data_IF_690693028258
#
_entry.id   IF_690693028258
#
_cell.length_a   1.000
_cell.length_b   1.000
_cell.length_c   1.000
_cell.angle_alpha   90.00
_cell.angle_beta   90.00
_cell.angle_gamma   90.00
#
_symmetry.space_group_name_H-M   'P 1'
#
loop_
_entity.id
_entity.type
_entity.pdbx_description
1 polymer ?
#
# COMPACT_ATOMS: atom_id res chain seq x y z
N UNK A 1 -6.32 10.06 -12.27
CA UNK A 1 -5.56 9.04 -12.02
C UNK A 1 -5.61 8.44 -10.74
N UNK A 2 -4.97 7.06 -10.45
CA UNK A 2 -4.80 6.79 -9.39
C UNK A 2 -3.58 6.24 -8.69
N UNK A 3 -3.08 6.27 -7.15
CA UNK A 3 -1.80 5.99 -7.03
C UNK A 3 -1.31 4.89 -7.37
N UNK A 4 -1.93 3.61 -8.16
CA UNK A 4 -0.95 2.78 -9.00
C UNK A 4 -0.52 3.53 -9.96
N UNK A 5 -1.31 4.28 -10.71
CA UNK A 5 -0.53 4.87 -12.18
C UNK A 5 0.51 5.57 -11.86
N UNK A 6 0.51 6.49 -10.36
CA UNK A 6 1.86 7.29 -9.86
C UNK A 6 2.98 6.11 -10.02
N UNK A 7 2.67 4.62 -9.55
CA UNK A 7 3.73 3.60 -9.12
C UNK A 7 4.27 3.20 -10.55
N UNK A 8 3.02 2.97 -11.70
CA UNK A 8 3.67 2.45 -13.10
C UNK A 8 4.49 3.52 -13.54
N UNK A 9 4.04 5.08 -13.70
CA UNK A 9 4.79 6.26 -14.27
C UNK A 9 6.31 5.97 -13.96
N UNK A 10 6.11 6.24 -12.39
CA UNK A 10 7.60 6.14 -11.79
C UNK A 10 8.52 5.35 -11.89
N UNK A 11 7.83 3.91 -12.21
CA UNK A 11 9.02 3.04 -12.90
C UNK A 11 9.39 3.16 -14.12
N UNK A 12 8.14 3.31 -15.04
CA UNK A 12 9.27 3.82 -16.26
C UNK A 12 9.77 5.24 -16.59
N UNK A 13 9.77 5.86 -15.79
CA UNK A 13 10.88 7.15 -15.67
C UNK A 13 12.20 6.59 -14.97
N UNK A 14 12.28 5.56 -14.50
CA UNK A 14 13.76 4.98 -14.01
C UNK A 14 14.53 4.64 -15.24
N UNK A 15 13.31 3.53 -16.35
CA UNK A 15 14.00 2.94 -17.42
C UNK A 15 12.37 2.28 -18.00
N UNK A 16 13.08 1.97 -19.75
CA UNK A 16 11.83 1.33 -19.90
C UNK A 16 11.77 -0.29 -19.60
N UNK A 17 10.48 -0.89 -19.29
CA UNK A 17 9.85 -1.78 -19.06
C UNK A 17 8.64 -2.38 -19.84
N UNK A 18 8.99 -3.77 -19.51
CA UNK A 18 7.69 -4.46 -20.07
C UNK A 18 6.00 -3.97 -19.29
N UNK A 19 5.10 -4.41 -19.76
CA UNK A 19 4.31 -4.94 -18.69
C UNK A 19 4.47 -6.33 -17.90
N UNK A 20 4.74 -7.39 -18.47
CA UNK A 20 5.39 -7.94 -17.36
C UNK A 20 6.38 -7.47 -16.32
N UNK A 21 7.38 -6.73 -16.64
CA UNK A 21 7.97 -6.72 -15.21
C UNK A 21 7.90 -5.50 -14.90
N UNK A 22 6.97 -4.53 -14.89
CA UNK A 22 6.27 -3.99 -14.04
C UNK A 22 5.20 -4.83 -13.29
N UNK A 23 4.58 -5.96 -13.24
CA UNK A 23 3.56 -6.74 -12.60
C UNK A 23 4.17 -6.95 -11.70
N UNK A 24 5.96 -7.41 -12.29
CA UNK A 24 6.84 -8.34 -11.01
C UNK A 24 7.21 -7.50 -10.14
N UNK A 25 7.73 -6.20 -10.60
CA UNK A 25 8.41 -5.31 -9.67
C UNK A 25 7.35 -4.48 -8.64
N UNK A 26 5.86 -4.83 -9.07
CA UNK A 26 4.28 -4.40 -8.33
C UNK A 26 4.57 -5.19 -7.15
N UNK A 27 4.36 -6.60 -7.80
CA UNK A 27 4.30 -8.15 -7.00
C UNK A 27 5.39 -7.83 -5.46
N UNK A 28 6.94 -8.01 -6.34
CA UNK A 28 7.94 -8.42 -5.42
C UNK A 28 8.07 -7.00 -4.36
N UNK A 29 7.55 -5.91 -4.42
CA UNK A 29 7.56 -4.66 -3.58
C UNK A 29 6.36 -4.81 -2.65
N UNK A 30 5.27 -5.91 -2.35
CA UNK A 30 4.19 -6.01 -1.59
C UNK A 30 3.29 -4.86 -1.60
N UNK A 31 3.29 -3.46 -2.50
CA UNK A 31 2.85 -2.24 -2.67
C UNK A 31 1.38 -2.35 -2.07
N UNK A 32 0.63 -3.62 -2.22
CA UNK A 32 -0.79 -3.27 -1.63
C UNK A 32 -0.91 -3.64 -0.04
N UNK A 33 0.35 -3.64 0.61
CA UNK A 33 0.40 -3.71 2.04
C UNK A 33 0.57 -2.06 2.74
N UNK A 34 0.59 -1.10 1.96
CA UNK A 34 0.97 0.12 2.45
C UNK A 34 -0.09 1.21 1.29
N UNK A 35 -0.25 0.82 0.29
CA UNK A 35 -0.99 1.85 -0.92
C UNK A 35 -2.08 0.73 -1.09
N UNK A 36 -3.52 1.60 -0.96
CA UNK A 36 -4.71 1.18 -1.54
C UNK A 36 -4.68 0.56 -3.04
N UNK A 37 -4.70 -0.30 -3.12
CA UNK A 37 -4.56 -0.96 -4.85
C UNK A 37 -5.91 -1.24 -5.22
N UNK A 38 -6.68 -0.35 -6.06
CA UNK A 38 -7.52 -1.36 -6.39
C UNK A 38 -7.51 -2.68 -7.90
N UNK A 39 -8.60 -3.23 -8.09
CA UNK A 39 -8.12 -4.41 -8.98
C UNK A 39 -8.43 -3.67 -10.18
N UNK A 40 -7.08 -4.29 -10.79
CA UNK A 40 -6.54 -3.67 -11.90
C UNK A 40 -5.45 -4.58 -13.15
N UNK A 41 -5.13 -4.06 -13.88
CA UNK A 41 -4.38 -4.99 -15.13
C UNK A 41 -3.12 -3.88 -15.48
N UNK A 42 -1.77 -4.54 -15.52
CA UNK A 42 -0.82 -3.91 -15.50
C UNK A 42 -0.74 -3.61 -17.44
N UNK A 43 -1.17 -4.46 -17.88
CA UNK A 43 -1.09 -4.63 -19.27
C UNK A 43 -2.52 -3.26 -19.92
N UNK A 44 -3.52 -3.73 -19.48
CA UNK A 44 -4.65 -2.77 -19.65
C UNK A 44 -4.33 -0.93 -18.97
N UNK A 45 -3.35 -0.63 -18.14
CA UNK A 45 -2.96 0.52 -17.84
C UNK A 45 -1.64 1.02 -18.82
N UNK A 46 -0.81 0.06 -19.25
CA UNK A 46 0.33 0.52 -20.40
C UNK A 46 -0.40 1.14 -21.62
N UNK A 47 -1.37 0.08 -21.90
CA UNK A 47 -2.28 0.65 -23.11
C UNK A 47 -2.88 1.62 -23.09
N UNK A 48 -3.84 2.17 -21.68
CA UNK A 48 -4.26 3.37 -21.85
C UNK A 48 -3.46 4.21 -21.41
N UNK A 49 -2.08 4.02 -21.55
CA UNK A 49 -1.01 5.51 -21.45
C UNK A 49 -0.45 5.85 -22.73
N UNK A 50 -0.27 4.72 -23.42
CA UNK A 50 -0.11 4.87 -24.89
C UNK A 50 -1.21 5.37 -25.22
N UNK A 51 -2.39 5.19 -25.39
CA UNK A 51 -3.96 5.73 -25.95
C UNK A 51 -3.28 7.55 -25.58
N UNK A 52 -2.60 7.64 -24.57
CA UNK A 52 -2.71 8.73 -24.04
C UNK A 52 -1.75 9.85 -24.55
N UNK A 53 -0.53 9.00 -25.22
CA UNK A 53 0.80 9.75 -25.31
C UNK A 53 1.22 9.85 -24.34
N UNK A 54 1.18 8.82 -22.73
CA UNK A 54 2.11 8.85 -21.70
C UNK A 54 3.28 8.32 -22.10
N UNK A 55 3.32 7.27 -22.89
CA UNK A 55 4.26 6.30 -22.94
C UNK A 55 3.84 6.14 -24.56
N UNK A 56 5.26 5.49 -25.24
CA UNK A 56 5.25 4.70 -26.76
C UNK A 56 5.58 3.28 -26.52
N UNK A 57 5.32 2.49 -27.55
CA UNK A 57 5.83 0.80 -27.15
C UNK A 57 6.60 0.67 -28.32
N UNK A 58 7.78 -0.49 -28.29
CA UNK A 58 8.35 -0.59 -28.73
C UNK A 58 8.70 -2.28 -28.97
N UNK A 59 8.76 -3.38 -30.15
CA UNK A 59 8.60 -4.47 -29.61
C UNK A 59 10.27 -4.59 -30.18
N UNK A 60 10.66 -5.19 -29.09
CA UNK A 60 12.15 -5.90 -28.86
C UNK A 60 12.30 -7.71 -29.22
N UNK A 61 13.09 -8.22 -30.00
CA UNK A 61 13.39 -9.30 -29.62
C UNK A 61 14.68 -9.87 -29.52
N UNK A 62 15.08 -10.37 -28.37
CA UNK A 62 16.79 -10.78 -28.76
C UNK A 62 16.83 -12.12 -28.56
N UNK A 63 17.48 -12.34 -29.75
CA UNK A 63 18.07 -13.67 -30.39
C UNK A 63 17.10 -14.68 -30.25
N UNK A 64 16.90 -15.64 -29.70
CA UNK A 64 15.76 -16.97 -29.79
C UNK A 64 14.75 -16.90 -28.93
N UNK A 65 15.11 -15.77 -27.79
CA UNK A 65 13.77 -14.87 -27.26
C UNK A 65 12.05 -14.51 -27.38
N UNK A 66 11.37 -14.73 -26.91
CA UNK A 66 9.90 -14.40 -27.71
C UNK A 66 9.62 -12.78 -27.61
N UNK A 67 9.43 -12.11 -29.00
CA UNK A 67 9.02 -10.95 -29.12
C UNK A 67 8.35 -10.15 -27.39
N UNK A 68 9.28 -8.98 -27.40
CA UNK A 68 8.72 -8.78 -25.96
C UNK A 68 8.83 -7.34 -26.39
N UNK A 69 7.00 -6.68 -25.80
CA UNK A 69 6.78 -5.01 -25.88
C UNK A 69 7.38 -4.42 -24.68
N UNK A 70 8.10 -3.22 -25.18
CA UNK A 70 8.96 -2.53 -24.04
C UNK A 70 8.35 -1.41 -24.01
N UNK A 71 7.42 -0.75 -22.68
CA UNK A 71 7.49 0.78 -22.87
C UNK A 71 8.00 1.79 -22.21
N UNK A 72 8.31 2.98 -22.89
CA UNK A 72 9.07 4.01 -22.64
C UNK A 72 8.18 5.62 -22.08
N UNK A 73 8.43 6.12 -21.00
CA UNK A 73 7.81 7.17 -20.99
C UNK A 73 8.30 8.56 -21.98
N UNK A 74 7.06 8.95 -21.97
CA UNK A 74 7.25 10.28 -23.26
C UNK A 74 7.36 11.30 -22.24
N UNK A 75 7.93 12.84 -23.19
CA UNK A 75 8.20 13.83 -21.88
C UNK A 75 6.56 14.35 -21.78
N UNK A 76 5.57 14.12 -22.08
CA UNK A 76 4.16 14.20 -21.65
C UNK A 76 3.62 13.40 -20.27
N UNK A 77 4.09 12.34 -20.62
CA UNK A 77 4.50 10.69 -19.57
C UNK A 77 4.93 11.63 -18.11
N UNK A 78 5.93 12.27 -18.33
CA UNK A 78 6.83 13.10 -17.36
C UNK A 78 6.24 14.13 -16.88
N UNK A 79 5.61 14.70 -17.61
CA UNK A 79 4.73 16.03 -17.43
C UNK A 79 3.53 15.54 -16.08
N UNK A 80 2.91 14.50 -16.75
CA UNK A 80 1.53 14.15 -15.62
C UNK A 80 2.15 13.42 -14.72
N UNK A 81 3.06 12.83 -14.72
CA UNK A 81 4.08 11.95 -13.65
C UNK A 81 4.38 13.22 -12.81
N UNK A 82 4.75 14.39 -12.54
CA UNK A 82 5.27 15.06 -12.00
C UNK A 82 4.12 16.28 -11.53
N UNK A 83 2.58 16.43 -12.16
CA UNK A 83 1.77 16.79 -11.77
C UNK A 83 0.84 15.92 -11.10
N UNK A 84 1.10 14.65 -11.07
CA UNK A 84 0.37 13.66 -9.78
C UNK A 84 1.24 13.26 -8.50
N UNK A 85 2.47 13.81 -9.00
CA UNK A 85 3.36 13.90 -7.09
C UNK A 85 2.95 14.90 -6.79
N UNK A 86 2.86 16.32 -7.31
CA UNK A 86 2.20 17.18 -6.22
C UNK A 86 0.95 17.23 -5.76
N UNK A 87 -0.46 16.52 -6.67
CA UNK A 87 -1.57 16.19 -6.70
C UNK A 87 -1.91 15.47 -4.75
N UNK A 88 -0.63 14.22 -5.15
CA UNK A 88 -1.13 13.00 -4.26
C UNK A 88 -0.24 13.68 -3.28
N UNK A 89 0.65 14.29 -3.20
CA UNK A 89 1.08 14.83 -2.02
C UNK A 89 0.49 16.02 -1.33
N UNK A 90 -0.42 16.82 -1.99
CA UNK A 90 -1.85 17.51 -1.07
C UNK A 90 -2.70 17.04 -0.68
N UNK A 91 -2.50 15.69 -0.90
CA UNK A 91 -4.16 14.58 -0.63
C UNK A 91 -4.54 14.55 0.68
N UNK A 92 -5.41 15.28 1.37
CA UNK A 92 -5.80 14.77 2.71
C UNK A 92 -5.30 13.20 3.11
N UNK A 93 -4.95 13.50 4.13
CA UNK A 93 -4.34 12.20 5.18
C UNK A 93 -5.30 11.63 5.74
N UNK A 94 -5.73 10.01 5.31
CA UNK A 94 -7.26 9.40 5.77
C UNK A 94 -6.40 8.07 5.87
N UNK A 95 -6.66 7.71 7.32
CA UNK A 95 -6.63 6.17 8.12
C UNK A 95 -7.49 5.92 8.68
N UNK A 96 -7.65 4.94 7.39
CA UNK A 96 -9.28 3.68 7.76
C UNK A 96 -8.39 2.25 8.33
N UNK A 97 -9.24 1.67 9.23
CA UNK A 97 -9.22 0.75 10.18
C UNK A 97 -10.63 0.03 9.96
N UNK A 98 -10.86 -0.95 9.36
CA UNK A 98 -12.28 -1.93 8.78
C UNK A 98 -12.56 -2.37 10.38
N UNK A 99 -11.53 -2.36 11.42
CA UNK A 99 -12.39 -2.67 12.69
C UNK A 99 -13.08 -1.97 13.89
N UNK A 100 -12.77 -1.01 12.67
CA UNK A 100 -13.85 0.78 13.17
C UNK A 100 -15.57 -0.10 13.41
N UNK A 101 -15.94 -0.60 12.00
CA UNK A 101 -16.91 -0.97 11.74
C UNK A 101 -17.12 -2.50 13.15
N UNK A 102 -16.18 -3.28 13.68
CA UNK A 102 -16.76 -3.97 14.89
C UNK A 102 -16.69 -3.34 15.95
N UNK A 103 -16.47 -2.16 16.38
CA UNK A 103 -15.95 -1.24 17.76
C UNK A 103 -17.22 -0.23 17.66
N UNK A 104 -18.00 0.12 16.13
CA UNK A 104 -19.35 0.87 16.65
C UNK A 104 -20.60 -0.20 16.74
N UNK A 105 -20.33 -1.57 16.35
CA UNK A 105 -21.48 -2.57 16.60
C UNK A 105 -21.40 -3.54 18.03
N UNK A 106 -20.13 -2.64 18.61
CA UNK A 106 -19.62 -4.07 19.93
C UNK A 106 -20.38 -4.17 21.29
N UNK A 107 -21.61 -2.58 21.13
CA UNK A 107 -22.68 -2.95 22.16
C UNK A 107 -23.96 -4.11 21.80
N UNK A 108 -24.12 -4.75 20.98
CA UNK A 108 -24.53 -5.06 20.02
C UNK A 108 -24.46 -6.81 20.80
N UNK A 109 -23.37 -7.11 21.43
CA UNK A 109 -22.78 -8.66 21.46
C UNK A 109 -22.94 -8.71 23.26
N UNK A 110 -22.66 -10.05 23.36
CA UNK A 110 -23.03 -10.22 24.57
C UNK A 110 -20.61 -9.74 24.96
N UNK A 111 -21.13 -10.03 26.36
CA UNK A 111 -19.22 -9.49 26.93
C UNK A 111 -18.33 -10.45 26.32
N UNK A 112 -19.06 -11.81 26.40
CA UNK A 112 -17.84 -12.94 25.82
C UNK A 112 -17.17 -12.99 24.20
N UNK A 113 -18.43 -12.33 23.65
CA UNK A 113 -18.24 -12.59 21.56
C UNK A 113 -17.46 -10.84 21.75
N UNK A 114 -17.85 -9.90 22.57
CA UNK A 114 -17.26 -9.08 22.54
C UNK A 114 -15.70 -8.95 23.01
N UNK A 115 -15.81 -9.63 24.09
CA UNK A 115 -13.74 -9.65 24.72
C UNK A 115 -13.49 -10.51 22.96
N UNK A 116 -13.73 -11.43 22.76
CA UNK A 116 -12.86 -11.98 21.48
C UNK A 116 -13.03 -11.37 20.41
N UNK A 117 -13.86 -10.50 20.15
CA UNK A 117 -13.58 -9.32 18.97
C UNK A 117 -12.47 -8.65 19.42
N UNK A 118 -12.07 -8.08 21.03
CA UNK A 118 -10.93 -7.15 21.21
C UNK A 118 -10.12 -8.15 21.07
N UNK A 119 -9.96 -8.98 21.68
CA UNK A 119 -8.75 -10.14 21.52
C UNK A 119 -8.07 -10.34 19.88
N UNK A 120 -9.15 -10.71 19.13
CA UNK A 120 -8.58 -10.81 17.58
C UNK A 120 -8.45 -9.17 17.52
N UNK A 121 -8.95 -8.40 17.18
CA UNK A 121 -8.23 -6.87 17.27
C UNK A 121 -6.87 -6.67 17.55
N UNK A 122 -6.32 -7.01 18.80
CA UNK A 122 -5.13 -6.74 19.30
C UNK A 122 -4.12 -7.99 18.73
N UNK A 123 -4.58 -8.82 18.72
CA UNK A 123 -3.58 -10.03 18.07
C UNK A 123 -3.79 -9.82 16.65
N UNK A 124 -4.14 -8.93 15.86
CA UNK A 124 -3.93 -8.57 14.49
C UNK A 124 -3.03 -7.58 14.24
N UNK A 125 -3.20 -6.60 15.36
CA UNK A 125 -2.48 -5.23 15.15
C UNK A 125 -0.43 -6.30 15.95
N UNK A 126 -1.23 -6.97 16.80
CA UNK A 126 0.53 -7.13 17.14
C UNK A 126 1.50 -8.04 15.87
N UNK A 127 0.65 -8.90 15.70
CA UNK A 127 0.96 -9.60 14.38
C UNK A 127 1.55 -8.80 13.01
N UNK A 128 0.91 -8.05 12.45
CA UNK A 128 1.27 -7.11 11.87
C UNK A 128 2.90 -5.92 12.25
N UNK A 129 2.56 -6.02 13.57
CA UNK A 129 3.65 -5.20 14.04
C UNK A 129 4.97 -6.01 13.77
N UNK A 130 4.89 -6.85 14.42
CA UNK A 130 5.98 -8.22 13.99
C UNK A 130 6.19 -8.51 12.90
N UNK A 131 5.44 -8.61 12.32
CA UNK A 131 5.40 -8.62 10.73
C UNK A 131 6.73 -7.61 10.28
N UNK A 132 6.28 -6.22 10.48
CA UNK A 132 7.06 -5.20 9.72
C UNK A 132 8.57 -4.91 10.77
N UNK A 133 8.58 -5.45 12.26
CA UNK A 133 9.48 -5.26 13.32
C UNK A 133 11.07 -6.19 12.42
N UNK A 134 10.70 -7.54 11.60
CA UNK A 134 11.02 -8.49 11.34
C UNK A 134 11.62 -8.20 10.21
N UNK A 135 11.58 -6.83 9.88
CA UNK A 135 11.76 -6.60 7.92
C UNK A 135 13.26 -5.39 8.38
N UNK A 136 12.53 -4.35 9.32
CA UNK A 136 13.40 -3.33 10.14
C UNK A 136 14.85 -3.82 9.75
N UNK A 137 15.68 -4.58 10.54
CA UNK A 137 16.53 -4.90 10.87
C UNK A 137 17.49 -5.12 9.76
N UNK A 138 16.58 -6.14 8.64
CA UNK A 138 17.17 -6.92 7.96
C UNK A 138 17.53 -5.88 6.34
N UNK A 139 17.19 -4.73 6.37
CA UNK A 139 16.84 -3.80 5.25
C UNK A 139 17.58 -2.77 5.25
N UNK A 140 18.81 -2.52 5.39
CA UNK A 140 19.98 -2.22 5.39
C UNK A 140 20.45 -1.30 4.10
N UNK A 141 19.82 -2.41 2.84
CA UNK A 141 20.03 -2.14 1.30
C UNK A 141 18.75 -1.23 0.86
N UNK A 142 17.75 -1.36 2.04
CA UNK A 142 16.75 -0.47 1.33
C UNK A 142 16.86 0.93 1.54
N UNK A 143 16.49 1.78 0.16
CA UNK A 143 16.64 3.20 -0.54
C UNK A 143 15.98 3.91 1.11
N UNK A 144 16.47 4.89 1.68
CA UNK A 144 15.91 5.73 2.48
C UNK A 144 14.38 5.86 2.08
N UNK A 145 13.68 6.30 1.19
CA UNK A 145 12.36 6.41 0.88
C UNK A 145 11.39 5.28 1.04
N UNK A 146 12.33 4.18 0.91
CA UNK A 146 11.49 2.74 1.06
C UNK A 146 11.34 2.11 2.57
N UNK A 147 12.28 2.34 3.15
CA UNK A 147 12.77 2.44 4.76
C UNK A 147 11.72 3.55 5.34
N UNK A 148 11.68 4.59 5.01
CA UNK A 148 10.80 5.68 6.13
C UNK A 148 9.77 4.85 5.82
N UNK A 149 8.90 4.62 4.41
CA UNK A 149 7.34 4.42 4.85
C UNK A 149 7.59 3.13 5.89
N UNK A 150 8.41 1.93 5.98
CA UNK A 150 8.31 0.77 6.86
C UNK A 150 8.17 1.15 8.45
N UNK A 151 9.24 2.42 8.68
CA UNK A 151 9.08 2.78 9.98
C UNK A 151 8.16 3.87 10.40
N UNK A 152 7.35 4.62 9.33
CA UNK A 152 6.00 5.20 9.74
C UNK A 152 5.01 4.22 9.80
N UNK A 153 4.80 2.75 8.98
CA UNK A 153 3.47 1.63 9.31
C UNK A 153 4.13 1.05 10.67
N UNK A 154 5.46 0.87 11.55
CA UNK A 154 5.17 0.88 12.62
C UNK A 154 5.26 1.66 13.65
N UNK A 155 5.43 2.73 13.49
CA UNK A 155 4.77 3.87 14.47
C UNK A 155 3.29 3.98 14.51
N UNK A 156 2.66 3.74 13.83
CA UNK A 156 1.34 3.50 13.38
C UNK A 156 0.84 2.30 14.38
N UNK A 157 1.17 1.40 14.00
CA UNK A 157 0.97 -0.20 14.49
C UNK A 157 1.62 0.07 16.41
N UNK A 158 2.25 0.82 16.25
CA UNK A 158 2.83 0.98 17.95
C UNK A 158 1.17 2.00 18.54
N UNK A 159 1.11 3.36 17.84
CA UNK A 159 0.07 4.01 18.70
C UNK A 159 -1.32 3.13 18.57
N UNK A 160 -1.77 2.39 17.38
CA UNK A 160 -2.87 1.45 17.77
C UNK A 160 -2.56 0.31 19.16
N UNK A 161 -1.53 -0.37 19.60
CA UNK A 161 -1.22 -0.92 20.35
C UNK A 161 -1.48 0.17 21.41
N UNK A 162 -1.17 0.73 21.81
CA UNK A 162 -1.24 2.16 23.20
C UNK A 162 -2.77 2.54 23.10
N UNK A 163 -3.67 2.67 21.69
CA UNK A 163 -4.68 2.76 21.53
C UNK A 163 -5.42 1.60 22.38
N UNK A 164 -5.57 0.10 21.66
CA UNK A 164 -5.68 -0.97 21.92
C UNK A 164 -5.99 -1.32 23.92
N UNK A 165 -4.86 -0.94 23.95
CA UNK A 165 -4.61 -1.19 26.00
C UNK A 165 -5.88 -0.22 26.75
N UNK A 166 -5.55 1.01 26.05
CA UNK A 166 -6.63 2.13 27.13
C UNK A 166 -7.95 1.74 26.77
N UNK A 167 -8.37 1.62 25.45
CA UNK A 167 -9.45 1.17 25.25
C UNK A 167 -10.32 -0.44 25.78
N UNK A 168 -9.44 -1.05 26.18
CA UNK A 168 -9.54 -2.34 27.22
C UNK A 168 -9.86 -1.75 28.25
N UNK A 169 -8.79 -0.98 28.84
CA UNK A 169 -9.15 -0.36 30.48
C UNK A 169 -10.35 0.58 30.50
N UNK A 170 -10.21 1.22 29.47
CA UNK A 170 -11.91 2.30 29.68
C UNK A 170 -13.47 1.27 29.88
N UNK A 171 -13.00 0.07 28.92
CA UNK A 171 -14.43 -0.77 28.63
C UNK A 171 -14.63 -1.66 29.76
N UNK A 172 -13.27 -1.88 30.68
CA UNK A 172 -13.53 -2.55 32.01
C UNK A 172 -14.03 -1.59 33.34
N UNK A 173 -13.60 -0.89 32.65
CA UNK A 173 -14.24 0.39 33.96
C UNK A 173 -15.35 0.60 34.00
N UNK A 174 -16.40 0.92 32.44
CA UNK A 174 -17.77 0.91 32.11
C UNK A 174 -18.33 0.10 32.47
N UNK A 175 -17.47 -1.32 33.04
CA UNK A 175 -18.19 -2.57 32.91
C UNK A 175 -18.52 -2.69 34.35
N UNK A 176 -17.58 -2.14 35.30
CA UNK A 176 -17.54 -1.98 36.95
C UNK A 176 -18.50 -1.06 37.15
N UNK A 177 -19.30 -0.24 36.57
CA UNK A 177 -20.12 0.78 36.83
C UNK A 177 -21.45 0.74 36.57
N UNK A 178 -21.73 -0.31 35.82
CA UNK A 178 -22.92 -0.88 35.82
C UNK A 178 -23.68 -2.15 36.43
#
# INVERSE_FOLDING_TARGET
MSTIDLIILGSLYQSPKSAYDLQKQIESRNLSRWIKIGSFTVYKKVVQYENKGYVVSETVKNGNMPEKTMYTITAKGKEIFNEMMVQFSLAETRVFLDFNAVIVNMALLDESSADACIANIKNSIQNTKMQIAEQLPTHKDIPLFGRTILEQQFLLLETLEKWEENFEKELAKEREEK
#
